data_IF_180691893115
#
_entry.id   IF_180691893115
#
_cell.length_a   1.000
_cell.length_b   1.000
_cell.length_c   1.000
_cell.angle_alpha   90.00
_cell.angle_beta   90.00
_cell.angle_gamma   90.00
#
_symmetry.space_group_name_H-M   'P 1'
#
loop_
_entity.id
_entity.type
_entity.pdbx_description
1 polymer ?
#
# COMPACT_ATOMS: atom_id res chain seq x y z
N UNK A 1 4.33 -1.50 -30.82
CA UNK A 1 6.32 -2.16 -30.35
C UNK A 1 5.58 -3.35 -30.50
N UNK A 2 6.36 -4.50 -31.14
CA UNK A 2 5.86 -6.19 -30.81
C UNK A 2 7.11 -6.55 -29.41
N UNK A 3 6.62 -6.57 -28.73
CA UNK A 3 6.80 -7.48 -27.29
C UNK A 3 7.48 -8.85 -27.31
N UNK A 4 8.78 -9.27 -27.69
CA UNK A 4 9.24 -10.82 -28.10
C UNK A 4 8.55 -11.60 -26.98
N UNK A 5 8.45 -13.01 -27.75
CA UNK A 5 7.75 -13.58 -26.61
C UNK A 5 8.21 -14.30 -25.48
N UNK A 6 9.16 -14.03 -25.29
CA UNK A 6 10.30 -14.13 -24.33
C UNK A 6 9.45 -12.97 -23.34
N UNK A 7 9.19 -11.53 -23.51
CA UNK A 7 9.37 -10.80 -22.52
C UNK A 7 7.42 -11.07 -21.83
N UNK A 8 6.73 -11.74 -22.28
CA UNK A 8 5.27 -11.76 -22.26
C UNK A 8 5.71 -13.03 -21.36
N UNK A 9 6.26 -14.11 -21.17
CA UNK A 9 6.57 -15.20 -20.55
C UNK A 9 7.12 -14.28 -19.71
N UNK A 10 8.20 -14.14 -18.86
CA UNK A 10 8.33 -12.97 -18.48
C UNK A 10 7.82 -12.12 -17.87
N UNK A 11 6.97 -11.48 -17.91
CA UNK A 11 6.07 -11.00 -16.41
C UNK A 11 4.73 -12.01 -16.27
N UNK A 12 4.33 -12.85 -17.00
CA UNK A 12 3.82 -13.94 -16.51
C UNK A 12 4.37 -14.76 -15.03
N UNK A 13 5.33 -14.52 -15.35
CA UNK A 13 6.69 -15.17 -14.36
C UNK A 13 6.95 -14.40 -13.23
N UNK A 14 7.06 -12.87 -13.86
CA UNK A 14 6.82 -12.17 -12.12
C UNK A 14 5.47 -11.60 -11.53
N UNK A 15 4.66 -12.41 -12.01
CA UNK A 15 3.52 -12.33 -11.21
C UNK A 15 3.29 -13.52 -10.25
N UNK A 16 4.63 -14.76 -10.64
CA UNK A 16 3.86 -15.73 -10.13
C UNK A 16 5.55 -15.75 -9.12
N UNK A 17 6.51 -15.02 -9.46
CA UNK A 17 7.54 -15.05 -8.02
C UNK A 17 7.08 -13.82 -7.24
N UNK A 18 6.24 -12.40 -7.64
CA UNK A 18 5.73 -11.87 -6.44
C UNK A 18 4.62 -12.61 -6.07
N UNK A 19 3.85 -13.37 -6.14
CA UNK A 19 2.81 -14.36 -4.97
C UNK A 19 3.78 -15.54 -4.53
N UNK A 20 5.14 -16.24 -4.91
CA UNK A 20 5.59 -16.89 -4.41
C UNK A 20 6.04 -16.73 -2.93
N UNK A 21 7.19 -15.06 -3.23
CA UNK A 21 7.54 -14.66 -2.12
C UNK A 21 6.60 -14.37 -1.27
N UNK A 22 5.53 -13.87 -1.51
CA UNK A 22 4.41 -13.85 -0.52
C UNK A 22 4.24 -14.86 0.37
N UNK A 23 4.15 -15.81 -0.78
CA UNK A 23 3.96 -17.53 0.62
C UNK A 23 5.02 -18.24 0.75
N UNK A 24 6.18 -18.26 0.46
CA UNK A 24 6.95 -19.20 0.17
C UNK A 24 8.25 -18.89 1.90
N UNK A 25 7.67 -18.08 3.24
CA UNK A 25 8.31 -18.20 4.04
C UNK A 25 7.93 -19.58 4.85
N UNK A 26 7.08 -20.66 4.23
CA UNK A 26 6.68 -21.98 4.75
C UNK A 26 7.10 -22.80 3.99
N UNK A 27 7.68 -23.05 2.97
CA UNK A 27 8.68 -24.12 1.75
C UNK A 27 9.86 -24.31 1.97
N UNK A 28 10.35 -24.78 3.14
CA UNK A 28 11.71 -25.31 3.08
C UNK A 28 11.79 -26.93 2.65
N UNK A 29 12.07 -28.03 1.42
CA UNK A 29 12.73 -28.90 1.40
C UNK A 29 12.30 -29.55 -0.15
N UNK A 30 13.05 -29.50 -0.95
CA UNK A 30 12.75 -30.36 -1.91
C UNK A 30 12.88 -29.55 -3.37
N UNK A 31 14.37 -29.57 -3.70
CA UNK A 31 14.34 -29.15 -5.52
C UNK A 31 15.22 -30.09 -6.19
N UNK A 32 15.27 -30.46 -7.56
CA UNK A 32 16.35 -31.21 -8.13
C UNK A 32 16.90 -29.87 -8.97
N UNK A 33 18.25 -30.53 -9.06
CA UNK A 33 19.45 -29.52 -9.44
C UNK A 33 18.88 -28.42 -11.02
N UNK A 34 19.65 -27.44 -10.64
CA UNK A 34 19.37 -26.21 -11.35
C UNK A 34 19.34 -26.84 -12.85
N UNK A 35 18.24 -26.64 -13.58
CA UNK A 35 18.40 -26.41 -14.97
C UNK A 35 19.67 -25.65 -15.91
N UNK A 36 19.89 -25.47 -16.38
CA UNK A 36 20.76 -24.64 -17.70
C UNK A 36 20.31 -23.35 -17.62
N UNK A 37 21.18 -22.21 -17.82
CA UNK A 37 20.25 -20.90 -18.04
C UNK A 37 19.65 -20.58 -19.20
N UNK A 38 18.29 -20.68 -18.88
CA UNK A 38 17.41 -20.15 -20.26
C UNK A 38 18.17 -18.68 -20.04
N UNK A 39 17.88 -18.20 -21.46
CA UNK A 39 18.01 -17.17 -21.62
C UNK A 39 17.17 -15.60 -21.15
N UNK A 40 18.15 -15.16 -20.59
CA UNK A 40 17.52 -14.35 -19.27
C UNK A 40 16.36 -12.81 -20.01
N UNK A 41 15.24 -13.01 -19.60
CA UNK A 41 14.07 -12.13 -20.06
C UNK A 41 14.11 -10.90 -19.19
N UNK A 42 15.20 -9.36 -19.64
CA UNK A 42 15.00 -8.37 -19.22
C UNK A 42 13.51 -7.33 -19.18
N UNK A 43 12.89 -7.41 -18.26
CA UNK A 43 11.43 -6.58 -18.06
C UNK A 43 11.94 -5.25 -17.21
N UNK A 44 11.25 -4.54 -17.36
CA UNK A 44 11.73 -3.26 -17.52
C UNK A 44 9.94 -2.44 -16.95
N UNK A 45 10.41 -1.35 -15.84
CA UNK A 45 8.88 -0.57 -15.33
C UNK A 45 8.91 0.22 -14.49
N UNK A 46 7.78 0.92 -14.13
CA UNK A 46 7.84 1.83 -13.41
C UNK A 46 7.18 1.42 -11.89
N UNK A 47 7.75 1.92 -10.92
CA UNK A 47 7.47 1.05 -8.95
C UNK A 47 7.62 2.39 -8.21
N UNK A 48 6.74 2.16 -6.99
CA UNK A 48 6.57 3.19 -6.35
C UNK A 48 7.46 2.54 -5.31
N UNK A 49 7.83 3.96 -4.11
CA UNK A 49 8.89 3.65 -3.60
C UNK A 49 9.23 2.53 -2.23
N UNK A 50 7.83 2.48 -1.77
CA UNK A 50 7.53 1.67 -1.12
C UNK A 50 7.86 0.12 -1.02
N UNK A 51 8.19 -0.30 -2.52
CA UNK A 51 8.05 -1.72 -3.15
C UNK A 51 9.53 -1.74 -3.34
N UNK A 52 10.60 -0.78 -3.65
CA UNK A 52 11.90 -1.13 -3.64
C UNK A 52 12.49 -1.83 -3.07
N UNK A 53 12.43 -1.74 -1.77
CA UNK A 53 13.22 -2.92 -1.07
C UNK A 53 12.85 -4.42 -1.39
N UNK A 54 11.67 -4.67 -1.53
CA UNK A 54 11.37 -5.84 -2.23
C UNK A 54 12.28 -6.40 -3.34
N UNK A 55 11.83 -5.66 -4.85
CA UNK A 55 12.59 -5.35 -5.82
C UNK A 55 14.14 -5.55 -5.74
N UNK A 56 14.97 -5.00 -4.69
CA UNK A 56 16.21 -5.04 -4.32
C UNK A 56 16.53 -6.35 -3.38
N UNK A 57 15.57 -6.68 -2.74
CA UNK A 57 15.86 -7.88 -1.89
C UNK A 57 16.86 -9.08 -2.99
N UNK A 58 17.77 -9.57 -2.49
CA UNK A 58 18.72 -10.72 -2.82
C UNK A 58 17.97 -11.95 -3.01
N UNK A 59 17.06 -12.09 -2.26
CA UNK A 59 16.36 -13.32 -2.50
C UNK A 59 14.69 -13.40 -3.41
N UNK A 60 14.67 -12.16 -3.45
CA UNK A 60 13.62 -11.55 -4.45
C UNK A 60 14.34 -11.92 -5.93
N UNK A 61 15.22 -11.49 -6.15
CA UNK A 61 16.04 -11.45 -7.47
C UNK A 61 16.74 -12.50 -7.89
N UNK A 62 17.38 -13.65 -7.09
CA UNK A 62 17.44 -14.93 -7.27
C UNK A 62 16.64 -15.67 -7.37
N UNK A 63 15.26 -15.48 -7.04
CA UNK A 63 13.87 -16.03 -7.57
C UNK A 63 13.39 -15.83 -9.00
N UNK A 64 13.53 -14.73 -9.17
CA UNK A 64 12.99 -13.89 -10.76
C UNK A 64 14.10 -14.49 -11.58
N UNK A 65 15.66 -14.61 -11.29
CA UNK A 65 16.72 -15.22 -12.19
C UNK A 65 16.31 -16.50 -12.27
N UNK A 66 16.06 -17.54 -10.68
CA UNK A 66 15.53 -19.02 -11.61
C UNK A 66 14.33 -18.98 -12.64
N UNK A 67 13.38 -17.78 -12.88
CA UNK A 67 12.31 -18.22 -13.84
C UNK A 67 12.74 -17.39 -14.87
N UNK A 68 14.23 -17.25 -15.37
CA UNK A 68 14.82 -16.15 -16.11
C UNK A 68 14.03 -15.19 -16.55
N UNK A 69 13.77 -14.51 -15.28
CA UNK A 69 13.48 -13.00 -15.50
C UNK A 69 14.97 -11.72 -14.54
N UNK A 70 14.85 -10.94 -15.27
CA UNK A 70 15.71 -9.96 -15.34
C UNK A 70 14.58 -8.89 -14.51
N UNK A 71 14.71 -8.21 -13.65
CA UNK A 71 14.03 -7.56 -13.35
C UNK A 71 14.35 -5.97 -13.05
N UNK A 72 14.18 -5.05 -14.06
CA UNK A 72 14.61 -3.17 -13.59
C UNK A 72 13.37 -2.72 -13.69
N UNK A 73 13.61 -1.32 -12.80
CA UNK A 73 12.51 -0.44 -12.71
C UNK A 73 12.99 1.04 -12.75
N UNK A 74 12.16 2.39 -12.67
CA UNK A 74 11.63 3.33 -12.20
C UNK A 74 11.30 3.68 -11.30
N UNK A 75 11.56 4.32 -10.33
CA UNK A 75 10.88 5.11 -8.95
C UNK A 75 9.81 6.46 -9.45
N UNK A 76 8.71 5.50 -9.21
CA UNK A 76 7.30 6.87 -9.44
C UNK A 76 6.14 7.33 -8.53
N UNK A 77 5.85 7.74 -8.36
CA UNK A 77 4.18 7.86 -7.95
C UNK A 77 3.73 7.22 -8.43
N UNK A 78 2.07 6.79 -7.87
CA UNK A 78 1.56 5.92 -8.84
C UNK A 78 0.72 6.52 -9.56
N UNK A 79 0.22 8.18 -9.48
CA UNK A 79 -0.23 8.87 -10.43
C UNK A 79 0.68 9.33 -11.52
N UNK A 80 2.22 9.52 -11.34
CA UNK A 80 3.34 9.96 -11.84
C UNK A 80 3.15 8.97 -12.74
N UNK A 81 3.22 7.58 -12.24
CA UNK A 81 3.49 6.57 -13.99
C UNK A 81 2.77 6.08 -14.87
N UNK A 82 1.22 7.16 -14.48
CA UNK A 82 -0.09 7.16 -15.46
C UNK A 82 0.23 8.01 -16.91
N UNK A 83 1.11 9.06 -15.88
CA UNK A 83 1.68 10.29 -17.14
C UNK A 83 2.70 9.97 -17.51
N UNK A 84 3.27 9.22 -17.27
CA UNK A 84 4.96 8.88 -17.63
C UNK A 84 5.46 8.19 -19.05
N UNK A 85 6.15 8.51 -19.63
CA UNK A 85 6.23 7.92 -21.22
C UNK A 85 6.74 6.13 -21.11
N UNK A 86 5.48 5.45 -21.16
CA UNK A 86 5.49 4.13 -21.08
C UNK A 86 6.46 3.57 -22.32
N UNK A 87 7.32 4.36 -23.27
CA UNK A 87 8.22 3.66 -24.37
C UNK A 87 9.08 2.90 -23.47
N UNK A 88 9.22 1.63 -23.88
CA UNK A 88 10.54 0.28 -23.35
C UNK A 88 10.35 0.28 -21.72
N UNK A 89 8.73 0.40 -21.74
CA UNK A 89 8.07 0.54 -19.90
C UNK A 89 7.33 -1.13 -20.65
N UNK A 90 7.53 -2.58 -19.52
CA UNK A 90 6.82 -3.57 -19.31
C UNK A 90 6.01 -3.90 -18.81
N UNK A 91 5.77 -2.72 -17.38
CA UNK A 91 5.11 -2.83 -16.49
C UNK A 91 5.02 -1.56 -15.95
N UNK A 92 3.81 -1.58 -15.14
CA UNK A 92 3.41 -0.40 -13.88
C UNK A 92 3.38 -1.39 -12.80
N UNK A 93 3.27 -0.95 -11.37
CA UNK A 93 3.21 -1.31 -10.20
C UNK A 93 2.58 -0.21 -9.36
N UNK A 94 1.24 0.65 -9.57
CA UNK A 94 0.66 1.57 -8.57
C UNK A 94 0.51 0.84 -7.39
N UNK A 95 0.57 1.59 -6.24
CA UNK A 95 -0.39 1.42 -4.83
C UNK A 95 -1.28 1.93 -5.06
N UNK A 96 -1.95 2.56 -5.73
CA UNK A 96 -3.77 3.19 -6.05
C UNK A 96 -4.63 2.49 -7.00
N UNK A 97 -5.89 2.09 -6.34
CA UNK A 97 -7.36 2.46 -7.16
C UNK A 97 -7.25 3.45 -7.79
N UNK A 98 -7.13 4.12 -7.15
CA UNK A 98 -7.55 5.61 -7.64
C UNK A 98 -6.72 5.94 -8.72
N UNK A 99 -5.25 5.66 -9.22
CA UNK A 99 -4.24 5.60 -9.85
C UNK A 99 -4.18 4.80 -11.41
N UNK A 100 -4.65 3.47 -11.04
CA UNK A 100 -5.55 2.93 -11.97
C UNK A 100 -6.29 3.24 -12.74
N UNK A 101 -7.40 3.64 -11.81
CA UNK A 101 -8.77 4.29 -12.21
C UNK A 101 -8.08 5.77 -13.36
N UNK A 102 -7.78 6.67 -13.07
CA UNK A 102 -7.16 7.26 -13.73
C UNK A 102 -6.58 7.56 -14.65
N UNK A 103 -5.37 6.21 -14.36
CA UNK A 103 -4.70 5.72 -15.79
C UNK A 103 -5.94 5.23 -16.81
N UNK A 104 -6.61 4.56 -16.31
CA UNK A 104 -7.88 3.95 -17.29
C UNK A 104 -8.38 5.49 -18.04
N UNK A 105 -9.24 6.26 -17.27
CA UNK A 105 -9.97 7.30 -17.73
C UNK A 105 -8.83 8.06 -19.08
N UNK A 106 -7.48 8.35 -18.81
CA UNK A 106 -6.36 8.77 -19.79
C UNK A 106 -5.60 7.90 -20.64
N UNK A 107 -6.90 7.15 -20.59
CA UNK A 107 -6.45 5.55 -22.07
C UNK A 107 -5.28 5.07 -22.28
N UNK A 108 -4.72 4.75 -20.59
CA UNK A 108 -3.45 3.53 -20.36
C UNK A 108 -4.69 2.06 -20.46
N UNK A 109 -3.48 1.52 -21.62
CA UNK A 109 -4.15 0.26 -22.22
C UNK A 109 -2.85 -1.00 -21.57
N UNK A 110 -3.47 -1.70 -20.38
CA UNK A 110 -3.10 -2.86 -19.14
C UNK A 110 -3.97 -3.74 -20.07
N UNK A 111 -3.37 -4.86 -21.19
CA UNK A 111 -4.30 -5.89 -21.19
C UNK A 111 -4.24 -7.03 -20.20
N UNK A 112 -3.45 -6.79 -18.90
CA UNK A 112 -3.36 -7.78 -17.50
C UNK A 112 -3.28 -6.98 -16.65
N UNK A 113 -4.02 -7.02 -15.32
CA UNK A 113 -3.72 -6.00 -14.46
C UNK A 113 -4.15 -6.72 -13.55
N UNK A 114 -3.43 -7.05 -12.46
CA UNK A 114 -3.86 -8.14 -10.87
C UNK A 114 -3.48 -7.49 -9.85
N UNK A 115 -4.05 -7.65 -8.64
CA UNK A 115 -3.99 -7.08 -7.36
C UNK A 115 -2.92 -8.24 -6.86
N UNK A 116 -1.49 -7.34 -6.24
CA UNK A 116 -0.96 -8.48 -5.93
C UNK A 116 -0.83 -8.29 -4.02
N UNK A 117 -1.09 -7.56 -3.72
CA UNK A 117 -1.64 -7.14 -2.20
C UNK A 117 -2.31 -5.74 -2.23
N UNK A 118 -2.41 -5.42 -0.70
CA UNK A 118 -3.33 -4.87 -0.23
C UNK A 118 -2.43 -4.43 0.64
N UNK A 119 -2.50 -3.03 1.17
CA UNK A 119 -1.66 -2.65 2.68
C UNK A 119 -2.57 -1.89 3.28
N UNK A 120 -2.70 -1.44 4.45
CA UNK A 120 -3.48 -0.49 5.31
C UNK A 120 -2.75 0.86 5.57
N UNK A 121 -3.22 2.17 5.14
CA UNK A 121 -2.84 3.38 5.62
C UNK A 121 -2.63 3.07 6.93
N UNK A 122 -1.22 3.86 7.61
CA UNK A 122 -1.39 3.54 9.21
C UNK A 122 -0.55 4.76 9.45
N UNK A 123 -0.57 5.40 10.53
CA UNK A 123 -0.15 6.18 11.63
C UNK A 123 1.15 5.81 11.80
N UNK A 124 2.47 5.99 11.73
CA UNK A 124 3.92 6.23 12.34
C UNK A 124 3.47 6.57 13.92
N UNK A 125 4.39 6.85 15.05
CA UNK A 125 4.55 7.90 15.65
C UNK A 125 5.36 7.08 17.32
N UNK A 126 5.81 7.72 17.87
CA UNK A 126 6.63 7.49 19.09
C UNK A 126 5.65 6.61 20.37
N UNK A 127 5.92 5.63 21.25
CA UNK A 127 5.39 5.58 22.02
C UNK A 127 4.38 6.25 23.29
N UNK A 128 5.39 7.83 23.30
CA UNK A 128 5.18 8.31 24.19
C UNK A 128 4.13 9.38 23.94
N UNK A 129 4.04 9.73 22.68
CA UNK A 129 2.78 10.54 21.34
C UNK A 129 1.53 9.54 21.77
N UNK A 130 1.27 8.23 21.32
CA UNK A 130 0.85 7.30 21.63
C UNK A 130 -0.08 7.44 22.61
N UNK A 131 0.71 7.44 23.64
CA UNK A 131 0.28 6.84 25.62
C UNK A 131 -0.33 8.29 25.47
N UNK A 132 0.06 9.38 24.80
CA UNK A 132 -0.40 10.87 25.36
C UNK A 132 -1.95 10.86 24.72
N UNK A 133 -1.96 10.50 23.17
CA UNK A 133 -3.19 11.05 22.77
C UNK A 133 -3.96 9.62 22.93
N UNK A 134 -3.88 8.56 23.63
CA UNK A 134 -4.72 7.93 24.53
C UNK A 134 -5.36 8.61 25.58
N UNK A 135 -4.58 9.58 26.54
CA UNK A 135 -5.02 10.24 27.90
C UNK A 135 -5.70 10.92 27.03
N UNK A 136 -5.43 11.45 26.11
CA UNK A 136 -6.46 12.86 25.36
C UNK A 136 -7.54 12.04 24.38
N UNK A 137 -7.96 11.06 24.29
CA UNK A 137 -9.27 10.60 23.78
C UNK A 137 -9.00 10.86 22.47
N UNK A 138 -8.33 11.12 21.45
CA UNK A 138 -8.10 10.80 20.13
C UNK A 138 -7.92 9.23 19.52
N UNK A 139 -6.84 8.77 20.85
CA UNK A 139 -6.72 7.14 20.32
C UNK A 139 -7.46 6.25 21.25
N UNK A 140 -7.35 5.09 20.65
CA UNK A 140 -7.46 4.13 21.95
C UNK A 140 -6.83 2.86 21.83
N UNK A 141 -6.58 1.86 22.76
CA UNK A 141 -6.37 0.98 22.53
C UNK A 141 -6.64 -0.69 23.07
N UNK A 142 -7.13 -1.20 21.92
CA UNK A 142 -7.29 -2.86 22.05
C UNK A 142 -7.24 -3.86 22.59
N UNK A 143 -7.30 -4.71 23.12
CA UNK A 143 -7.57 -6.06 24.07
C UNK A 143 -6.13 -6.51 23.32
N UNK A 144 -5.64 -6.49 22.28
CA UNK A 144 -4.36 -7.01 21.35
C UNK A 144 -2.95 -5.82 22.12
N UNK A 145 -3.51 -5.08 22.14
CA UNK A 145 -2.50 -3.63 22.52
C UNK A 145 -2.47 -2.83 21.11
N UNK A 146 -3.09 -2.99 20.21
CA UNK A 146 -2.98 -1.91 19.31
C UNK A 146 -3.59 -0.45 19.34
N UNK A 147 -3.20 0.37 18.50
CA UNK A 147 -3.55 1.77 18.83
C UNK A 147 -4.51 1.72 17.60
N UNK A 148 -5.58 2.36 17.82
CA UNK A 148 -6.46 2.82 16.82
C UNK A 148 -6.65 4.53 17.07
N UNK A 149 -6.35 5.27 16.01
CA UNK A 149 -7.13 6.82 15.66
C UNK A 149 -8.49 6.88 15.51
N UNK A 150 -9.02 8.21 16.44
CA UNK A 150 -10.39 8.86 16.14
C UNK A 150 -10.01 9.38 14.89
N UNK A 151 -10.45 9.00 13.54
CA UNK A 151 -10.01 10.00 13.11
C UNK A 151 -10.57 11.50 12.09
N UNK A 152 -11.98 11.22 12.59
CA UNK A 152 -12.90 12.10 12.77
C UNK A 152 -12.19 13.36 14.08
N UNK A 153 -12.05 12.86 15.04
CA UNK A 153 -11.26 13.74 16.47
C UNK A 153 -10.34 14.39 16.10
N UNK A 154 -9.59 13.51 15.06
CA UNK A 154 -8.08 13.96 14.61
C UNK A 154 -8.35 14.85 13.72
N UNK A 155 -9.16 14.77 12.58
CA UNK A 155 -9.85 15.77 11.54
C UNK A 155 -9.96 16.99 12.53
N UNK A 156 -11.40 17.14 13.23
CA UNK A 156 -11.50 18.21 14.50
C UNK A 156 -10.49 19.11 14.44
N UNK A 157 -9.59 18.21 15.52
CA UNK A 157 -8.17 19.15 16.14
C UNK A 157 -7.29 19.69 14.97
N UNK A 158 -7.13 19.04 14.30
CA UNK A 158 -6.19 19.69 13.09
C UNK A 158 -6.93 20.89 12.33
N UNK A 159 -8.32 20.92 12.37
CA UNK A 159 -9.35 22.08 11.67
C UNK A 159 -8.98 23.27 12.76
N UNK A 160 -9.19 22.39 14.30
CA UNK A 160 -9.06 23.98 15.23
C UNK A 160 -8.08 24.39 15.73
N UNK A 161 -6.78 23.97 14.94
CA UNK A 161 -5.31 24.21 15.10
C UNK A 161 -4.98 23.84 16.79
N UNK A 162 -5.77 22.47 16.92
CA UNK A 162 -5.39 22.29 18.35
C UNK A 162 -4.06 22.06 18.69
N UNK A 163 -3.52 22.43 19.80
CA UNK A 163 -2.03 21.82 20.00
C UNK A 163 -1.58 20.51 20.47
N UNK A 164 -0.43 19.38 20.48
CA UNK A 164 -0.46 18.68 20.99
C UNK A 164 -0.70 18.50 22.40
N UNK A 165 -0.46 19.52 22.81
CA UNK A 165 -0.83 19.65 24.88
C UNK A 165 -2.37 19.57 25.07
N UNK A 166 -2.59 19.81 24.28
CA UNK A 166 -4.68 19.73 24.33
C UNK A 166 -5.07 18.84 24.01
N UNK A 167 -4.37 17.83 22.80
CA UNK A 167 -4.73 16.45 22.95
C UNK A 167 -3.99 15.32 23.35
N UNK A 168 -3.56 15.79 24.53
CA UNK A 168 -2.88 15.02 26.10
C UNK A 168 -1.57 14.79 25.42
N UNK A 169 -0.65 15.20 24.09
CA UNK A 169 0.56 14.96 24.46
C UNK A 169 1.23 16.37 24.72
N UNK A 170 1.42 16.48 26.56
CA UNK A 170 2.21 17.69 26.90
C UNK A 170 3.49 17.82 27.18
N UNK A 171 4.18 17.42 26.17
CA UNK A 171 5.58 17.48 26.00
C UNK A 171 5.70 17.54 24.72
N UNK A 172 4.53 17.99 23.88
CA UNK A 172 4.55 18.18 22.48
C UNK A 172 4.28 19.14 22.21
N UNK A 173 5.29 20.55 21.20
CA UNK A 173 5.03 21.42 20.70
C UNK A 173 4.54 22.07 19.80
N UNK A 174 3.78 23.07 19.64
CA UNK A 174 2.81 23.01 18.54
C UNK A 174 1.70 22.98 18.59
N UNK A 175 0.87 23.18 17.31
CA UNK A 175 -0.32 22.42 16.80
C UNK A 175 -0.29 20.78 16.58
N UNK A 176 -1.08 20.01 16.61
CA UNK A 176 -1.34 18.78 16.39
C UNK A 176 -1.37 18.23 14.86
N UNK A 177 -0.34 17.88 14.27
CA UNK A 177 -0.73 17.53 12.73
C UNK A 177 -0.34 16.34 12.54
N UNK A 178 -0.61 15.70 11.74
CA UNK A 178 -0.07 14.54 11.26
C UNK A 178 0.53 14.74 9.30
N UNK A 179 2.27 14.47 9.46
CA UNK A 179 2.85 15.05 8.73
C UNK A 179 2.61 13.37 7.54
N UNK A 180 2.75 14.08 6.32
CA UNK A 180 2.31 13.57 5.05
C UNK A 180 3.61 13.86 4.00
N UNK A 181 3.25 13.45 2.87
CA UNK A 181 4.41 13.65 1.58
C UNK A 181 3.83 14.57 0.63
N UNK A 182 4.67 14.70 -0.36
CA UNK A 182 4.25 16.03 -1.28
C UNK A 182 3.14 14.88 -1.99
N UNK A 183 2.05 15.89 -2.12
CA UNK A 183 0.48 15.53 -2.97
C UNK A 183 0.63 15.37 -4.10
N UNK A 184 1.89 15.95 -4.68
CA UNK A 184 1.94 15.61 -6.55
C UNK A 184 2.88 14.81 -6.75
N UNK A 185 3.51 14.47 -6.19
CA UNK A 185 4.87 13.24 -5.85
C UNK A 185 4.18 11.81 -5.40
N UNK A 186 4.04 11.75 -4.64
CA UNK A 186 3.92 10.35 -3.63
C UNK A 186 2.00 10.01 -3.54
N UNK A 187 1.56 8.54 -3.91
CA UNK A 187 0.89 8.25 -3.53
C UNK A 187 0.11 8.05 -1.74
N UNK A 188 1.44 7.75 -1.28
CA UNK A 188 0.33 8.00 0.36
C UNK A 188 -0.24 9.11 0.63
N UNK A 189 0.22 9.96 0.07
CA UNK A 189 -0.54 11.25 0.57
C UNK A 189 -2.12 11.36 -0.24
N UNK A 190 -1.98 10.59 -1.25
CA UNK A 190 -3.21 10.29 -1.97
C UNK A 190 -4.48 9.77 -1.45
N UNK A 191 -3.73 8.44 -0.39
CA UNK A 191 -4.63 7.39 0.29
C UNK A 191 -4.77 8.41 1.52
N UNK A 192 -3.80 9.26 2.41
CA UNK A 192 -4.29 9.83 3.25
C UNK A 192 -5.03 11.24 3.16
N UNK A 193 -5.20 11.82 1.68
CA UNK A 193 -6.41 12.59 1.04
C UNK A 193 -7.57 12.20 1.19
N UNK A 194 -7.53 10.79 0.81
CA UNK A 194 -8.44 9.82 0.20
C UNK A 194 -9.37 9.61 1.43
N UNK A 195 -8.63 9.18 2.98
CA UNK A 195 -8.76 9.22 4.25
C UNK A 195 -9.82 10.39 4.76
N UNK A 196 -8.99 11.47 4.31
CA UNK A 196 -9.77 13.14 5.05
C UNK A 196 -11.08 13.19 4.36
N UNK A 197 -10.88 13.19 3.26
CA UNK A 197 -11.95 13.58 2.15
C UNK A 197 -13.21 12.06 3.24
N UNK A 198 -13.03 11.00 3.09
CA UNK A 198 -14.10 10.13 3.61
C UNK A 198 -14.17 10.67 5.10
N UNK A 199 -13.54 10.78 5.72
CA UNK A 199 -14.00 11.30 7.36
C UNK A 199 -14.46 12.67 7.29
N UNK A 200 -14.33 13.73 6.47
CA UNK A 200 -15.21 14.80 6.21
C UNK A 200 -16.62 14.74 5.41
N UNK A 201 -16.75 13.22 4.93
CA UNK A 201 -18.33 13.04 4.32
C UNK A 201 -18.67 11.87 4.82
N UNK A 202 -18.20 12.09 7.02
CA UNK A 202 -19.47 11.33 7.45
C UNK A 202 -18.95 10.02 7.45
N UNK A 203 -17.86 9.42 7.09
CA UNK A 203 -16.92 8.15 6.95
C UNK A 203 -17.82 7.51 5.24
N UNK A 204 -18.08 8.04 4.33
CA UNK A 204 -19.35 7.60 3.53
C UNK A 204 -17.69 7.99 2.61
N UNK A 205 -17.56 7.18 1.34
CA UNK A 205 -17.01 7.34 0.33
C UNK A 205 -17.04 8.80 0.02
N UNK A 206 -15.74 9.77 -0.91
CA UNK A 206 -15.85 11.09 -1.04
C UNK A 206 -16.38 11.10 -2.60
N UNK A 207 -17.49 11.67 -2.63
CA UNK A 207 -17.82 11.94 -3.74
C UNK A 207 -17.55 13.25 -4.61
N UNK A 208 -17.91 13.62 -5.88
CA UNK A 208 -17.44 14.77 -6.99
C UNK A 208 -17.98 15.89 -5.93
N UNK A 209 -19.25 16.01 -5.42
CA UNK A 209 -19.39 17.48 -4.39
C UNK A 209 -19.26 17.29 -3.19
N UNK A 210 -18.60 16.13 -2.60
CA UNK A 210 -18.15 16.21 -1.25
C UNK A 210 -17.00 16.91 -1.20
N UNK A 211 -16.11 16.15 -2.40
CA UNK A 211 -14.67 17.09 -2.66
C UNK A 211 -14.63 18.38 -2.87
N UNK A 212 -15.79 19.09 -3.67
CA UNK A 212 -15.90 20.14 -4.02
C UNK A 212 -16.03 21.18 -2.39
N UNK A 213 -16.85 20.52 -1.95
CA UNK A 213 -16.90 21.22 -0.30
C UNK A 213 -16.04 21.44 0.46
N UNK A 214 -15.18 20.30 0.47
CA UNK A 214 -14.16 19.94 1.87
C UNK A 214 -12.92 20.17 1.38
N UNK A 215 -12.43 20.42 0.00
CA UNK A 215 -11.15 20.36 -0.34
C UNK A 215 -10.33 21.51 -0.08
N UNK A 216 -11.06 22.84 0.38
CA UNK A 216 -10.42 23.60 0.93
C UNK A 216 -9.92 23.30 1.97
N UNK A 217 -10.55 22.44 3.43
CA UNK A 217 -10.49 21.96 4.25
C UNK A 217 -9.14 21.37 4.37
N UNK A 218 -8.90 20.22 3.50
CA UNK A 218 -7.91 18.99 3.00
C UNK A 218 -6.31 20.02 2.63
N UNK A 219 -6.99 20.60 1.90
CA UNK A 219 -5.48 21.69 1.14
C UNK A 219 -5.16 22.59 2.65
N UNK A 220 -5.98 23.30 3.47
CA UNK A 220 -5.24 23.54 4.67
C UNK A 220 -4.54 22.72 5.74
N UNK A 221 -5.23 21.62 5.79
CA UNK A 221 -4.49 20.69 6.71
C UNK A 221 -2.79 20.57 6.14
N UNK A 222 -2.91 20.28 4.65
CA UNK A 222 -1.98 19.86 4.12
C UNK A 222 -0.63 21.10 4.52
N UNK A 223 -1.14 22.16 3.83
CA UNK A 223 -0.51 23.67 4.01
C UNK A 223 0.03 23.57 5.30
N UNK A 224 -0.01 23.15 6.19
CA UNK A 224 0.20 23.22 8.05
C UNK A 224 1.48 22.20 8.05
N UNK A 225 1.84 21.30 7.25
CA UNK A 225 2.59 19.90 7.46
C UNK A 225 3.88 21.08 7.38
N UNK A 226 4.02 22.09 6.51
CA UNK A 226 5.36 22.60 5.93
C UNK A 226 6.28 21.86 4.72
N UNK A 227 7.61 21.46 5.03
CA UNK A 227 8.44 20.70 4.10
C UNK A 227 7.98 18.97 4.22
N UNK A 228 7.14 18.69 2.53
CA UNK A 228 6.97 17.50 2.60
C UNK A 228 7.97 16.32 1.81
N UNK A 229 8.13 15.28 2.09
CA UNK A 229 9.13 14.46 1.44
C UNK A 229 8.54 13.97 0.11
N UNK A 230 9.31 13.20 -0.94
CA UNK A 230 8.76 12.88 -2.04
C UNK A 230 8.47 11.82 -2.03
N UNK A 231 8.78 10.92 -1.16
CA UNK A 231 8.09 9.68 -0.98
C UNK A 231 7.81 9.45 0.26
N UNK A 232 7.28 8.26 0.47
CA UNK A 232 6.51 7.49 2.26
C UNK A 232 8.03 6.76 2.63
N UNK A 233 8.89 6.44 1.78
CA UNK A 233 10.04 6.09 2.27
C UNK A 233 11.14 7.23 2.59
N UNK A 234 11.01 8.46 1.69
CA UNK A 234 12.03 9.19 2.51
C UNK A 234 11.71 9.93 3.75
N UNK A 235 9.82 9.99 3.54
CA UNK A 235 9.27 10.48 5.06
C UNK A 235 9.40 9.30 6.31
N UNK A 236 9.60 7.86 5.78
CA UNK A 236 9.35 7.46 6.95
C UNK A 236 11.14 7.22 7.40
N UNK A 237 12.06 7.35 6.80
CA UNK A 237 13.46 7.46 6.95
C UNK A 237 14.04 8.76 7.99
N UNK A 238 12.83 10.01 7.68
CA UNK A 238 13.08 10.85 7.88
C UNK A 238 12.62 11.20 9.18
N UNK A 239 11.47 10.48 9.44
CA UNK A 239 10.75 10.11 11.24
C UNK A 239 11.73 9.25 11.92
N UNK A 240 12.37 8.35 11.36
CA UNK A 240 13.13 7.77 11.92
C UNK A 240 14.67 8.42 12.86
N UNK A 241 14.67 9.36 12.16
CA UNK A 241 16.24 9.77 11.84
C UNK A 241 16.21 11.54 12.82
N UNK A 242 15.09 11.58 12.86
CA UNK A 242 14.90 13.51 13.35
C UNK A 242 14.45 12.96 14.81
N UNK A 243 13.27 11.72 14.76
CA UNK A 243 12.63 11.74 16.50
C UNK A 243 11.37 12.82 16.69
N UNK A 244 10.83 12.30 17.93
CA UNK A 244 9.45 13.04 18.31
C UNK A 244 9.55 14.56 18.45
N UNK A 245 10.81 14.73 18.16
CA UNK A 245 10.33 16.65 18.23
C UNK A 245 10.52 17.13 17.29
N UNK A 246 10.77 16.87 16.15
CA UNK A 246 10.80 17.04 14.81
C UNK A 246 8.87 16.26 13.82
N UNK A 247 9.40 15.25 14.09
CA UNK A 247 8.11 14.56 13.41
C UNK A 247 7.37 13.53 14.48
N UNK A 248 6.55 14.18 15.21
CA UNK A 248 6.15 13.30 16.17
C UNK A 248 4.76 11.90 15.89
N UNK A 249 4.20 12.69 14.67
CA UNK A 249 3.49 11.90 13.81
C UNK A 249 3.70 11.65 12.41
N UNK A 250 3.60 10.56 11.27
CA UNK A 250 3.41 10.66 10.06
C UNK A 250 2.80 9.55 9.46
N UNK A 251 1.97 9.74 8.47
CA UNK A 251 1.67 8.81 7.69
C UNK A 251 2.38 7.60 6.72
N UNK A 252 2.14 6.21 6.55
CA UNK A 252 2.78 5.26 6.32
C UNK A 252 2.21 4.37 5.52
N UNK A 253 2.99 3.34 5.00
CA UNK A 253 2.52 2.53 5.05
C UNK A 253 3.09 0.99 5.58
N UNK A 254 2.00 0.27 6.33
CA UNK A 254 2.41 -0.89 7.38
C UNK A 254 3.59 -1.81 6.74
N UNK A 255 3.47 -2.15 5.55
CA UNK A 255 4.97 -2.66 5.10
C UNK A 255 6.14 -1.75 5.95
N UNK A 256 6.23 -0.86 5.65
CA UNK A 256 7.41 0.09 5.60
C UNK A 256 8.34 -0.42 7.12
N UNK A 257 7.47 -0.48 8.31
CA UNK A 257 8.29 -1.37 9.51
C UNK A 257 8.55 -2.94 9.73
N UNK A 258 7.20 -3.48 8.38
CA UNK A 258 8.14 -4.79 8.20
C UNK A 258 9.10 -4.84 7.59
N UNK A 259 9.40 -4.23 6.81
CA UNK A 259 10.45 -4.43 5.53
C UNK A 259 11.86 -3.83 6.34
N UNK A 260 11.96 -2.62 7.31
CA UNK A 260 12.85 -2.42 8.47
C UNK A 260 13.26 -3.85 9.19
N UNK A 261 12.09 -4.29 9.68
CA UNK A 261 12.23 -5.34 10.77
C UNK A 261 13.14 -6.76 10.17
N UNK A 262 13.06 -6.45 8.79
CA UNK A 262 13.06 -8.30 7.78
C UNK A 262 14.74 -7.55 7.55
N UNK A 263 14.79 -6.80 7.16
CA UNK A 263 16.01 -6.32 6.12
C UNK A 263 16.73 -5.63 7.07
N UNK A 264 16.88 -5.26 8.01
CA UNK A 264 17.25 -4.26 8.91
C UNK A 264 17.05 -4.79 10.59
N UNK A 265 17.07 -5.68 10.91
CA UNK A 265 16.77 -5.97 12.12
C UNK A 265 17.92 -5.25 13.55
N UNK A 266 19.12 -5.10 12.93
CA UNK A 266 19.70 -4.15 14.62
C UNK A 266 19.13 -2.81 14.54
N UNK A 267 18.70 -2.33 13.14
CA UNK A 267 17.88 -0.73 12.95
C UNK A 267 16.65 -1.16 14.07
N UNK A 268 15.76 -1.82 13.69
CA UNK A 268 14.81 -2.24 14.33
C UNK A 268 14.32 -2.56 15.50
N UNK A 269 15.89 -3.05 15.87
CA UNK A 269 16.01 -3.34 17.60
C UNK A 269 16.23 -2.21 18.53
N UNK A 270 16.74 -1.03 18.09
CA UNK A 270 16.69 0.39 18.08
C UNK A 270 15.36 1.24 18.53
N UNK A 271 14.49 0.85 17.68
CA UNK A 271 13.22 1.46 17.44
C UNK A 271 11.88 0.85 18.19
N UNK A 272 11.93 -0.55 17.75
CA UNK A 272 11.15 -1.43 18.24
C UNK A 272 10.33 -0.98 19.46
N UNK A 273 10.67 -0.64 20.70
CA UNK A 273 9.97 0.01 21.94
C UNK A 273 9.79 1.30 22.02
N UNK A 274 9.44 1.94 20.96
CA UNK A 274 9.33 3.61 20.70
C UNK A 274 8.63 3.90 19.66
N UNK A 275 9.14 3.48 18.77
CA UNK A 275 8.22 3.42 17.23
C UNK A 275 6.80 2.21 17.53
N UNK A 276 5.37 3.12 17.23
CA UNK A 276 4.67 2.43 17.17
C UNK A 276 3.42 2.48 15.92
N UNK A 277 3.02 1.83 15.35
CA UNK A 277 1.70 1.87 14.46
C UNK A 277 0.63 2.05 15.01
N UNK A 278 -0.18 3.47 14.60
CA UNK A 278 -1.69 3.73 15.12
C UNK A 278 -2.73 3.48 13.96
N UNK A 279 -3.59 2.76 13.92
CA UNK A 279 -4.29 2.37 12.78
C UNK A 279 -5.82 3.88 12.73
N UNK A 280 -5.70 3.98 11.75
CA UNK A 280 -6.95 4.88 11.43
C UNK A 280 -7.89 4.40 11.86
N UNK A 281 -9.26 5.32 12.25
CA UNK A 281 -10.45 4.33 12.15
C UNK A 281 -11.44 5.81 11.54
N UNK A 282 -12.08 5.77 10.73
CA UNK A 282 -12.15 4.68 9.53
C UNK A 282 -10.72 4.74 8.42
N UNK A 283 -10.25 3.43 7.76
CA UNK A 283 -9.06 3.88 6.60
C UNK A 283 -9.81 2.97 5.43
N UNK A 284 -8.15 3.16 5.14
CA UNK A 284 -8.32 3.62 3.80
C UNK A 284 -7.54 2.44 3.02
N UNK A 285 -7.47 1.57 2.18
CA UNK A 285 -6.45 0.79 1.81
C UNK A 285 -5.85 0.86 0.16
N UNK A 286 -4.87 1.05 0.56
CA UNK A 286 -3.88 0.70 -0.88
C UNK A 286 -3.71 -1.02 -1.97
N UNK A 287 -4.26 -0.13 -2.32
CA UNK A 287 -4.09 -1.77 -3.48
C UNK A 287 -2.88 -1.81 -4.63
N UNK A 288 -2.01 -2.57 -3.96
CA UNK A 288 -1.10 -2.69 -4.90
C UNK A 288 -1.40 -3.23 -6.21
N UNK A 289 -0.94 -2.81 -7.38
CA UNK A 289 -1.77 -3.46 -8.51
C UNK A 289 -0.53 -3.31 -9.85
N UNK A 290 -0.19 -4.75 -9.95
CA UNK A 290 0.56 -5.11 -11.32
C UNK A 290 0.28 -4.61 -12.30
N UNK A 291 0.37 -3.70 -13.76
CA UNK A 291 -0.47 -3.73 -14.74
C UNK A 291 0.88 -3.85 -15.85
N UNK A 292 0.34 -4.92 -16.31
CA UNK A 292 1.30 -5.57 -17.80
C UNK A 292 1.17 -4.40 -18.94
N UNK A 293 2.06 -3.86 -19.42
CA UNK A 293 1.75 -2.81 -20.42
C UNK A 293 1.69 -3.59 -21.88
N UNK A 294 1.83 -4.75 -22.10
CA UNK A 294 1.59 -5.39 -23.53
C UNK A 294 0.74 -6.40 -23.52
N UNK A 295 0.16 -6.67 -24.56
CA UNK A 295 -0.80 -7.46 -24.93
C UNK A 295 -0.15 -8.72 -24.90
N UNK A 296 -0.89 -10.00 -23.80
CA UNK A 296 -0.50 -11.45 -24.09
C UNK A 296 -0.69 -11.82 -25.42
N UNK A 297 0.25 -12.07 -26.46
CA UNK A 297 -0.12 -13.20 -27.62
C UNK A 297 -0.14 -14.27 -26.51
N UNK A 298 -1.31 -15.05 -26.76
CA UNK A 298 -2.06 -16.49 -26.05
C UNK A 298 -0.85 -17.50 -27.53
N UNK A 299 0.22 -18.34 -26.75
CA UNK A 299 0.50 -18.90 -27.88
C UNK A 299 -0.64 -20.36 -27.06
N UNK A 300 -0.94 -20.50 -28.03
CA UNK A 300 -1.61 -21.97 -28.34
C UNK A 300 -0.32 -22.59 -27.89
N UNK A 301 -0.55 -23.41 -26.39
CA UNK A 301 0.36 -24.39 -26.26
C UNK A 301 -0.14 -25.57 -27.00
N UNK A 302 0.27 -26.64 -27.98
CA UNK A 302 -0.47 -27.61 -28.09
C UNK A 302 -0.88 -28.74 -27.15
N UNK A 303 -2.27 -28.89 -26.79
CA UNK A 303 -2.63 -29.94 -25.87
C UNK A 303 -1.67 -30.82 -25.59
N UNK A 304 -0.92 -30.85 -24.37
CA UNK A 304 -0.62 -31.92 -24.01
C UNK A 304 -1.87 -32.75 -23.53
N UNK A 305 -2.13 -33.73 -24.50
CA UNK A 305 -3.03 -34.90 -23.58
C UNK A 305 -3.11 -35.08 -22.53
N UNK A 306 -3.51 -34.82 -21.29
CA UNK A 306 -3.51 -34.79 -20.46
C UNK A 306 -5.04 -36.28 -20.02
N UNK A 307 -4.44 -37.31 -20.15
CA UNK A 307 -5.23 -38.74 -19.77
C UNK A 307 -5.06 -38.50 -18.12
N UNK A 308 -5.96 -38.05 -17.35
CA UNK A 308 -5.60 -38.68 -15.93
C UNK A 308 -6.13 -37.23 -15.32
N UNK A 309 -7.72 -37.46 -14.46
CA UNK A 309 -8.41 -36.86 -14.02
C UNK A 309 -8.20 -36.27 -12.55
N UNK A 310 -7.97 -35.14 -11.86
CA UNK A 310 -8.65 -34.90 -10.63
C UNK A 310 -8.96 -33.36 -10.92
N UNK A 311 -10.52 -32.99 -10.28
CA UNK A 311 -10.90 -31.83 -9.97
C UNK A 311 -9.92 -31.47 -9.13
N UNK A 312 -9.27 -30.40 -9.45
CA UNK A 312 -8.29 -29.29 -8.43
C UNK A 312 -8.88 -27.98 -7.66
N UNK A 313 -9.80 -27.60 -7.38
CA UNK A 313 -10.80 -26.23 -6.89
C UNK A 313 -9.06 -25.47 -6.81
N UNK A 314 -9.83 -24.48 -7.47
CA UNK A 314 -8.52 -23.11 -7.58
C UNK A 314 -8.72 -22.61 -5.86
N UNK A 315 -7.54 -23.01 -5.23
CA UNK A 315 -7.77 -21.94 -4.08
C UNK A 315 -6.58 -21.29 -3.94
N UNK A 316 -6.27 -20.55 -3.47
CA UNK A 316 -4.63 -19.62 -3.42
C UNK A 316 -4.10 -20.46 -2.31
N UNK A 317 -2.53 -21.28 -1.99
CA UNK A 317 -2.23 -21.83 -1.34
C UNK A 317 -1.99 -21.53 0.03
N UNK A 318 -2.11 -20.27 0.36
CA UNK A 318 -1.33 -19.35 1.32
C UNK A 318 -1.99 -18.85 2.52
N UNK A 319 -3.20 -19.43 2.40
CA UNK A 319 -4.19 -19.01 3.49
C UNK A 319 -4.79 -20.35 4.11
N UNK A 320 -4.36 -19.91 5.85
CA UNK A 320 -4.89 -21.62 6.55
C UNK A 320 -6.37 -21.56 6.34
N UNK A 321 -6.98 -22.54 5.97
CA UNK A 321 -7.75 -23.02 5.96
C UNK A 321 -8.43 -23.17 6.94
N UNK A 322 -9.40 -22.10 7.74
CA UNK A 322 -9.95 -22.67 8.97
C UNK A 322 -10.38 -20.88 9.63
N UNK A 323 -10.15 -19.74 8.47
CA UNK A 323 -10.43 -18.41 9.26
C UNK A 323 -11.36 -17.69 8.48
N UNK A 324 -12.15 -18.27 7.05
CA UNK A 324 -12.51 -17.72 6.03
C UNK A 324 -14.27 -17.38 6.32
N UNK A 325 -14.70 -17.29 7.66
CA UNK A 325 -16.23 -17.01 7.28
C UNK A 325 -16.47 -16.51 6.59
N UNK A 326 -17.27 -16.64 5.63
CA UNK A 326 -17.65 -15.73 4.29
C UNK A 326 -19.02 -14.92 5.05
N UNK A 327 -18.65 -13.71 5.97
CA UNK A 327 -19.41 -12.72 5.62
C UNK A 327 -20.15 -12.22 4.70
N UNK A 328 -21.44 -12.85 4.51
CA UNK A 328 -22.20 -13.03 3.23
C UNK A 328 -23.16 -11.62 3.29
N UNK A 329 -22.37 -10.58 2.66
CA UNK A 329 -23.49 -9.16 2.28
C UNK A 329 -24.44 -9.34 1.74
N UNK A 330 -25.23 -10.20 1.85
CA UNK A 330 -26.66 -10.34 1.67
C UNK A 330 -27.61 -9.95 2.94
N UNK A 331 -27.60 -8.35 3.39
CA UNK A 331 -29.23 -8.69 4.18
C UNK A 331 -29.68 -7.39 3.26
N UNK A 332 -31.21 -7.44 3.14
CA UNK A 332 -31.92 -5.97 2.61
C UNK A 332 -32.18 -5.13 3.71
N UNK A 333 -31.56 -4.11 3.01
CA UNK A 333 -32.34 -2.84 4.01
C UNK A 333 -33.68 -2.62 3.91
N UNK A 334 -34.22 -3.12 5.46
CA UNK A 334 -35.21 -2.86 5.57
C UNK A 334 -35.80 -1.58 6.16
N UNK A 335 -36.75 -1.04 4.63
CA UNK A 335 -36.92 0.37 4.71
C UNK A 335 -38.02 0.81 5.99
N UNK A 336 -37.77 1.26 6.95
CA UNK A 336 -38.76 1.69 8.35
C UNK A 336 -39.88 2.59 7.55
N UNK A 337 -40.75 2.07 7.64
CA UNK A 337 -41.95 3.12 7.34
C UNK A 337 -42.44 3.76 9.16
N UNK A 338 -42.17 5.25 8.75
CA UNK A 338 -42.76 6.02 9.68
C UNK A 338 -44.15 6.12 9.83
N UNK A 339 -44.88 5.56 10.23
CA UNK A 339 -46.07 6.04 10.57
C UNK A 339 -46.21 7.12 11.44
N UNK A 340 -46.60 8.69 10.69
CA UNK A 340 -47.14 9.69 11.39
C UNK A 340 -48.44 9.57 11.89
N UNK A 341 -48.60 10.20 13.38
CA UNK A 341 -49.65 11.66 13.26
C UNK A 341 -49.36 12.18 12.95
#
# INVERSE_FOLDING_TARGET
MKLSKSKIIGLIALLAVVGVVCGTLVWRQSQPAPAEPTEQVSITGYLGGEKIGLFDDAKFKALAAKQGIAIDYRKAGSLAMMDADRKGMDYMFPSSRAAVEYGNAKGVKAPQSDIVFNSPIVLYTHKAVADGLVNGGLVTKDDSGAYHMDMAKAVDAMVANTTWADVGYTAGYGQFRIDSTDPVKSNSVNEYAALLATVLNGGQPAMVDSVARDGKTIASIFAKSGWMETSSEDSFNQFLTLGVGSKPMMVGYESQLLDLAVNQPDAFKQIKDDVVIVYPTPTVWSTHTLMALAEKRRHTAEPVENTGGAEAGVGAPWLPRGQLRRHRFDQPIRRGRHARP
#
